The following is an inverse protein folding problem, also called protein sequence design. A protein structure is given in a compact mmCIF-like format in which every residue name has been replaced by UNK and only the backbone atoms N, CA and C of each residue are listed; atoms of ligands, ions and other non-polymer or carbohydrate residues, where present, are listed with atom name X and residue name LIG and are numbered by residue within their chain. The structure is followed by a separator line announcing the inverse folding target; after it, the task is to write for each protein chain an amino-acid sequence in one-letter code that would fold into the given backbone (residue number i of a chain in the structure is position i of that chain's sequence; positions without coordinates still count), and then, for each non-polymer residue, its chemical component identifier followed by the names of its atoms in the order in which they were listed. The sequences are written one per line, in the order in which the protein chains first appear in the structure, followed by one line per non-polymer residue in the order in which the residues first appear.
data_IF_648241847164
#
_entry.id   IF_648241847164
#
_cell.length_a   1.000
_cell.length_b   1.000
_cell.length_c   1.000
_cell.angle_alpha   90.00
_cell.angle_beta   90.00
_cell.angle_gamma   90.00
#
_symmetry.space_group_name_H-M   'P 1'
#
loop_
_entity.id
_entity.type
_entity.pdbx_description
1 polymer ?
#
# COMPACT_ATOMS: atom_id res chain seq x y z
N UNK A 1 10.66 -4.24 7.44
CA UNK A 1 9.68 -3.56 7.49
C UNK A 1 9.35 -4.02 5.82
N UNK A 2 8.15 -4.32 5.63
CA UNK A 2 7.73 -4.58 4.59
C UNK A 2 7.33 -3.34 3.46
N UNK A 3 7.05 -3.30 2.17
CA UNK A 3 6.51 -2.15 1.18
C UNK A 3 5.81 -3.20 0.29
N UNK A 4 4.66 -3.18 0.33
CA UNK A 4 3.38 -2.77 -0.19
C UNK A 4 2.95 -1.86 -1.15
N UNK A 5 3.05 -2.12 -3.00
CA UNK A 5 2.47 -0.89 -3.84
C UNK A 5 1.39 -1.56 -4.26
N UNK A 6 0.65 -1.01 -5.17
CA UNK A 6 -0.49 -1.37 -6.51
C UNK A 6 -1.30 -0.16 -6.63
N UNK A 7 -2.30 -0.52 -7.59
CA UNK A 7 -2.74 0.53 -8.45
C UNK A 7 -4.37 0.19 -7.93
N UNK A 8 -4.50 1.04 -7.95
CA UNK A 8 -6.30 1.42 -7.51
C UNK A 8 -7.25 2.25 -8.25
N UNK A 9 -8.03 1.75 -9.73
CA UNK A 9 -8.73 2.65 -9.85
C UNK A 9 -10.12 3.69 -9.39
N UNK A 10 -9.64 4.98 -9.18
CA UNK A 10 -10.40 5.96 -8.11
C UNK A 10 -11.94 5.89 -8.90
N UNK A 11 -12.82 5.63 -8.15
CA UNK A 11 -14.04 6.35 -8.17
C UNK A 11 -14.73 7.44 -8.32
N UNK A 12 -15.87 7.69 -9.09
CA UNK A 12 -15.87 9.34 -8.66
C UNK A 12 -16.00 10.14 -7.47
N UNK A 13 -16.29 8.96 -6.70
CA UNK A 13 -15.99 9.25 -5.41
C UNK A 13 -14.98 9.84 -4.67
N UNK A 14 -13.70 9.64 -5.39
CA UNK A 14 -12.32 9.77 -5.09
C UNK A 14 -12.44 11.53 -5.25
N UNK A 15 -12.68 11.87 -5.97
CA UNK A 15 -12.58 13.79 -6.54
C UNK A 15 -13.18 14.69 -5.40
N UNK A 16 -14.07 13.90 -5.16
CA UNK A 16 -15.41 14.31 -3.84
C UNK A 16 -15.03 14.70 -2.75
N UNK A 17 -14.37 13.07 -2.21
CA UNK A 17 -13.72 12.79 -0.57
C UNK A 17 -12.30 13.06 -0.54
N UNK A 18 -11.23 12.87 -1.39
CA UNK A 18 -10.01 13.15 -1.89
C UNK A 18 -10.13 14.74 -0.85
N UNK A 19 -10.07 15.61 -1.76
CA UNK A 19 -9.55 17.40 -1.09
C UNK A 19 -10.46 17.33 0.08
N UNK A 20 -11.37 16.60 0.82
CA UNK A 20 -11.87 16.49 2.53
C UNK A 20 -11.30 15.62 2.88
N UNK A 21 -10.48 14.64 2.82
CA UNK A 21 -9.83 13.69 3.57
C UNK A 21 -9.03 14.12 4.61
N UNK A 22 -8.94 13.49 5.70
CA UNK A 22 -7.94 13.84 6.60
C UNK A 22 -6.52 13.76 6.33
N UNK A 23 -5.81 14.65 7.16
CA UNK A 23 -4.16 14.21 6.14
C UNK A 23 -3.57 12.85 7.12
N UNK A 24 -4.58 11.77 7.06
CA UNK A 24 -4.08 10.55 7.32
C UNK A 24 -4.35 9.40 6.33
N UNK A 25 -3.96 8.96 5.44
CA UNK A 25 -4.43 7.58 5.08
C UNK A 25 -4.13 6.68 5.65
N UNK A 26 -4.88 5.13 5.57
CA UNK A 26 -4.89 3.92 6.58
C UNK A 26 -5.36 3.51 5.89
N UNK A 27 -4.19 2.27 5.27
CA UNK A 27 -4.84 0.98 4.98
C UNK A 27 -5.48 0.07 5.75
N UNK A 28 -6.51 -1.02 5.48
CA UNK A 28 -7.17 -1.97 5.83
C UNK A 28 -7.10 -2.99 4.99
N UNK A 29 -6.74 -4.43 5.42
CA UNK A 29 -7.55 -5.35 5.07
C UNK A 29 -8.70 -6.39 5.76
N UNK A 30 -9.19 -6.24 5.18
CA UNK A 30 -10.98 -7.43 5.83
C UNK A 30 -11.50 -6.35 6.82
N UNK A 31 -11.18 -4.73 6.48
CA UNK A 31 -11.92 -3.85 7.67
C UNK A 31 -10.70 -3.65 8.67
N UNK A 32 -9.98 -4.86 8.71
CA UNK A 32 -8.79 -5.02 10.02
C UNK A 32 -7.31 -3.48 9.61
N UNK A 33 -7.04 -2.64 10.30
CA UNK A 33 -5.90 -1.74 9.78
C UNK A 33 -4.94 -2.30 9.79
N UNK A 34 -4.28 -2.41 8.41
CA UNK A 34 -2.78 -2.62 8.60
C UNK A 34 -1.39 -1.51 9.38
N UNK A 35 -0.91 -2.06 10.42
CA UNK A 35 0.12 -1.38 11.05
C UNK A 35 1.24 -1.70 9.87
N UNK A 36 1.39 -0.49 9.78
CA UNK A 36 2.40 0.53 8.38
C UNK A 36 2.97 1.58 9.03
N UNK A 37 3.93 1.49 9.91
CA UNK A 37 4.94 2.49 10.76
C UNK A 37 5.04 4.22 9.63
N UNK A 38 5.67 3.64 8.49
CA UNK A 38 5.87 4.70 7.31
C UNK A 38 4.60 5.25 6.48
N UNK A 39 3.51 4.41 7.20
CA UNK A 39 2.40 5.09 6.39
C UNK A 39 1.56 5.06 4.86
N UNK A 40 1.06 5.78 4.21
CA UNK A 40 0.58 5.29 2.82
C UNK A 40 0.64 6.88 2.10
N UNK A 41 1.13 6.59 1.08
CA UNK A 41 1.40 7.35 -0.18
C UNK A 41 0.61 7.69 -1.10
N UNK A 42 -0.05 8.13 -1.91
CA UNK A 42 -0.34 8.53 -3.18
C UNK A 42 0.63 9.02 -3.98
N UNK A 43 1.00 8.23 -4.78
CA UNK A 43 2.67 9.00 -5.99
C UNK A 43 2.37 9.40 -6.98
N UNK A 44 0.90 8.93 -7.78
CA UNK A 44 0.59 9.42 -8.82
C UNK A 44 -1.25 9.89 -8.99
N UNK A 45 -1.77 10.48 -9.70
CA UNK A 45 -2.62 10.80 -10.25
C UNK A 45 -2.85 10.51 -11.50
N UNK A 46 -2.36 9.38 -12.44
CA UNK A 46 -2.54 9.85 -14.48
C UNK A 46 -4.07 9.45 -14.43
N UNK A 47 -4.89 11.02 -14.60
CA UNK A 47 -5.89 11.24 -15.02
C UNK A 47 -6.28 10.36 -16.29
N UNK A 48 -5.04 10.08 -16.92
CA UNK A 48 -5.44 9.77 -18.35
C UNK A 48 -5.24 8.03 -18.50
N UNK A 49 -4.98 7.76 -17.23
CA UNK A 49 -4.74 6.13 -17.11
C UNK A 49 -6.35 5.68 -16.53
N UNK A 50 -6.70 6.46 -15.49
CA UNK A 50 -7.60 5.94 -14.59
C UNK A 50 -7.76 5.58 -13.21
N UNK A 51 -6.83 5.26 -13.00
CA UNK A 51 -5.86 4.86 -12.11
C UNK A 51 -4.32 5.80 -11.10
N UNK A 52 -4.22 4.94 -9.83
CA UNK A 52 -3.69 5.79 -8.72
C UNK A 52 -2.69 4.73 -8.37
N UNK A 53 -1.51 5.16 -8.11
CA UNK A 53 -0.46 4.24 -7.49
C UNK A 53 -0.60 4.48 -5.70
N UNK A 54 -0.80 3.55 -4.93
CA UNK A 54 -0.80 3.49 -3.64
C UNK A 54 0.47 2.81 -2.89
N UNK A 55 1.37 3.29 -2.17
CA UNK A 55 1.99 2.58 -1.95
C UNK A 55 2.06 2.86 -0.27
N UNK A 56 2.28 1.70 0.33
CA UNK A 56 2.12 0.98 2.19
C UNK A 56 3.25 0.93 2.29
N UNK A 57 4.29 2.23 3.19
CA UNK A 57 5.31 2.33 3.73
C UNK A 57 5.31 1.14 5.39
N UNK A 58 6.18 0.56 5.58
CA UNK A 58 6.69 -0.08 6.65
C UNK A 58 6.00 -1.11 7.15
N UNK A 59 5.67 -2.01 6.71
CA UNK A 59 4.25 -2.68 7.11
C UNK A 59 4.99 -3.74 7.95
N UNK A 60 4.81 -4.43 9.04
CA UNK A 60 4.91 -5.22 10.09
C UNK A 60 5.55 -6.07 9.43
N UNK A 61 6.97 -7.13 9.71
CA UNK A 61 7.53 -8.52 9.20
C UNK A 61 6.71 -9.02 8.94
N UNK A 62 5.94 -9.44 10.42
CA UNK A 62 5.07 -10.95 10.64
C UNK A 62 3.75 -10.95 9.50
N UNK A 63 2.83 -9.68 9.29
CA UNK A 63 1.95 -9.44 8.38
C UNK A 63 2.53 -9.49 7.01
N UNK A 64 3.37 -8.98 6.87
CA UNK A 64 3.92 -8.57 5.38
C UNK A 64 4.39 -10.33 4.86
N UNK A 65 5.54 -10.80 5.42
CA UNK A 65 5.59 -12.00 5.32
C UNK A 65 4.13 -13.41 5.40
N UNK A 66 2.97 -12.97 6.04
CA UNK A 66 1.70 -13.70 5.65
C UNK A 66 1.18 -13.24 4.42
N UNK A 67 0.97 -11.84 4.11
CA UNK A 67 1.02 -11.46 3.02
C UNK A 67 1.68 -11.53 1.60
N UNK A 68 2.59 -11.45 1.38
CA UNK A 68 3.60 -11.45 0.22
C UNK A 68 4.70 -12.89 0.91
N UNK A 69 4.41 -14.00 1.31
CA UNK A 69 5.35 -15.00 1.19
C UNK A 69 6.63 -15.13 0.27
N UNK A 70 6.09 -15.01 -1.01
CA UNK A 70 6.77 -15.25 -2.04
C UNK A 70 8.30 -14.06 -2.10
N UNK A 71 7.58 -12.56 -1.74
CA UNK A 71 8.71 -11.52 -1.57
C UNK A 71 9.72 -12.10 -0.74
N UNK A 72 9.11 -12.31 0.36
CA UNK A 72 9.88 -12.70 1.54
C UNK A 72 10.96 -13.70 1.13
N UNK A 73 10.78 -14.67 0.41
CA UNK A 73 11.50 -16.25 -0.29
C UNK A 73 12.62 -15.23 -1.28
N UNK A 74 12.29 -14.60 -2.11
CA UNK A 74 12.71 -14.06 -2.73
C UNK A 74 14.27 -13.26 -2.93
N UNK A 75 13.79 -12.25 -1.08
CA UNK A 75 14.78 -11.85 -0.57
C UNK A 75 15.92 -12.20 0.43
N UNK A 76 14.85 -13.47 1.07
CA UNK A 76 15.64 -14.32 1.45
C UNK A 76 17.11 -15.30 0.32
N UNK A 77 16.56 -15.59 -0.23
CA UNK A 77 17.34 -16.17 -1.48
C UNK A 77 18.24 -15.33 -1.87
N UNK A 78 18.50 -14.04 -2.09
CA UNK A 78 19.26 -13.08 -2.76
C UNK A 78 20.21 -13.20 -1.69
N UNK A 79 20.37 -12.77 -0.37
CA UNK A 79 21.53 -13.19 0.51
C UNK A 79 21.71 -14.57 1.10
N UNK A 80 21.38 -15.53 0.61
CA UNK A 80 21.85 -16.84 0.42
C UNK A 80 23.28 -17.32 -0.24
N UNK A 81 24.48 -17.15 0.61
CA UNK A 81 25.77 -17.14 0.37
C UNK A 81 25.99 -18.87 -0.30
#
# INVERSE_FOLDING_TARGET
MGVACGEMAPTPAYSVYYPKAPDTLNARLAGIPIPAGGGMYIEDYLEELGEITVTILGIDHVLYGELFPEHVAAYEEQFKS
#
